data_IF_962929340027
#
_entry.id   IF_962929340027
#
_cell.length_a   1.000
_cell.length_b   1.000
_cell.length_c   1.000
_cell.angle_alpha   90.00
_cell.angle_beta   90.00
_cell.angle_gamma   90.00
#
_symmetry.space_group_name_H-M   'P 1'
#
loop_
_entity.id
_entity.type
_entity.pdbx_description
1 polymer ?
#
# COMPACT_ATOMS: atom_id res chain seq x y z
N UNK A 1 -5.02 -32.03 0.37
CA UNK A 1 -4.54 -30.62 -0.96
C UNK A 1 -4.73 -29.56 0.01
N UNK A 2 -3.49 -29.41 0.67
CA UNK A 2 -3.05 -28.31 1.55
C UNK A 2 -2.59 -27.22 1.00
N UNK A 3 -3.52 -26.10 0.50
CA UNK A 3 -2.67 -24.91 0.34
C UNK A 3 -2.12 -23.91 1.53
N UNK A 4 -1.13 -24.37 2.36
CA UNK A 4 -0.76 -23.55 3.51
C UNK A 4 -0.46 -22.54 2.89
N UNK A 5 -1.27 -21.14 2.62
CA UNK A 5 -0.52 -20.01 1.88
C UNK A 5 0.46 -19.89 2.40
N UNK A 6 1.45 -19.08 1.91
CA UNK A 6 3.27 -19.28 1.52
C UNK A 6 2.86 -17.37 2.57
N UNK A 7 3.80 -17.97 4.15
CA UNK A 7 3.40 -16.82 4.99
C UNK A 7 5.01 -16.76 4.11
N UNK A 8 5.22 -15.22 3.14
CA UNK A 8 6.28 -14.78 2.81
C UNK A 8 6.90 -14.99 4.18
N UNK A 9 8.09 -15.41 5.02
CA UNK A 9 8.86 -14.78 5.97
C UNK A 9 9.41 -13.72 5.28
N UNK A 10 9.27 -12.31 6.03
CA UNK A 10 9.67 -11.21 5.52
C UNK A 10 11.34 -11.23 6.28
N UNK A 11 12.22 -10.88 5.14
CA UNK A 11 13.78 -10.67 5.40
C UNK A 11 14.29 -10.25 7.09
N UNK A 12 15.34 -10.45 7.69
CA UNK A 12 15.70 -8.66 8.29
C UNK A 12 15.87 -7.12 7.72
N UNK A 13 15.85 -7.02 6.56
CA UNK A 13 16.05 -6.49 5.58
C UNK A 13 15.40 -5.78 5.55
N UNK A 14 14.20 -6.34 5.08
CA UNK A 14 12.45 -5.89 4.42
C UNK A 14 11.80 -5.51 5.82
N UNK A 15 12.50 -6.00 6.96
CA UNK A 15 11.55 -5.56 8.23
C UNK A 15 12.46 -4.69 8.56
N UNK A 16 13.71 -4.67 8.66
CA UNK A 16 14.21 -3.03 8.77
C UNK A 16 13.69 -1.59 8.36
N UNK A 17 13.43 -2.12 6.83
CA UNK A 17 12.95 -1.32 5.40
C UNK A 17 11.57 -0.79 6.20
N UNK A 18 10.74 -1.87 6.58
CA UNK A 18 9.20 -1.15 7.01
C UNK A 18 9.16 -0.75 7.79
N UNK A 19 10.42 -1.06 9.10
CA UNK A 19 10.13 -0.36 10.52
C UNK A 19 10.21 1.48 9.91
N UNK A 20 11.17 1.56 9.27
CA UNK A 20 11.73 2.58 8.77
C UNK A 20 10.56 3.54 8.31
N UNK A 21 9.84 3.10 7.04
CA UNK A 21 9.27 3.50 6.53
C UNK A 21 7.80 3.80 7.61
N UNK A 22 7.24 3.14 8.47
CA UNK A 22 6.24 3.40 9.57
C UNK A 22 6.56 4.10 10.23
N UNK A 23 8.06 4.37 10.85
CA UNK A 23 8.03 5.77 11.54
C UNK A 23 8.01 6.63 10.73
N UNK A 24 8.43 7.06 9.72
CA UNK A 24 8.25 8.35 8.71
C UNK A 24 6.72 8.34 8.72
N UNK A 25 6.13 7.76 8.28
CA UNK A 25 4.46 7.94 8.06
C UNK A 25 3.36 7.99 9.39
N UNK A 26 4.48 7.30 10.60
CA UNK A 26 3.24 7.65 11.99
C UNK A 26 4.12 8.52 12.87
N UNK A 27 5.27 9.29 13.03
CA UNK A 27 6.32 9.66 13.99
C UNK A 27 5.71 11.03 14.24
N UNK A 28 4.88 11.58 13.72
CA UNK A 28 3.96 13.06 14.72
C UNK A 28 2.44 12.41 14.31
N UNK A 29 1.74 11.74 14.44
CA UNK A 29 0.55 11.27 14.79
C UNK A 29 -0.26 10.69 15.78
N UNK A 30 -0.93 11.27 16.20
CA UNK A 30 -1.55 11.62 17.98
C UNK A 30 -2.72 10.29 17.68
N UNK A 31 -3.34 10.24 16.80
CA UNK A 31 -4.52 9.08 16.53
C UNK A 31 -4.14 8.26 15.10
N UNK A 32 -5.45 7.44 14.93
CA UNK A 32 -5.57 6.63 13.77
C UNK A 32 -5.74 7.55 12.81
N UNK A 33 -6.68 8.58 12.58
CA UNK A 33 -6.68 9.53 11.67
C UNK A 33 -6.04 10.56 10.86
N UNK A 34 -4.61 11.32 11.65
CA UNK A 34 -3.36 11.53 11.62
C UNK A 34 -2.48 10.37 10.96
N UNK A 35 -2.85 9.04 11.62
CA UNK A 35 -1.68 7.95 11.17
C UNK A 35 -2.13 7.99 9.67
N UNK A 36 -3.66 7.49 9.01
CA UNK A 36 -3.43 7.32 7.47
C UNK A 36 -3.47 8.75 7.00
N UNK A 37 -3.50 9.70 7.01
CA UNK A 37 -2.89 11.05 6.60
C UNK A 37 -1.63 10.41 6.79
N UNK A 38 -1.07 10.33 7.41
CA UNK A 38 0.42 10.65 7.00
C UNK A 38 0.79 9.13 6.14
N UNK A 39 0.39 7.97 6.43
CA UNK A 39 0.33 7.17 5.48
C UNK A 39 -0.20 7.50 3.73
N UNK A 40 -1.05 7.92 3.62
CA UNK A 40 -1.40 8.59 2.38
C UNK A 40 -0.42 10.06 1.45
N UNK A 41 -0.01 10.52 2.35
CA UNK A 41 0.94 11.59 2.01
C UNK A 41 2.20 11.03 1.82
N UNK A 42 2.98 9.79 2.08
CA UNK A 42 4.54 8.97 1.94
C UNK A 42 4.26 8.44 0.89
N UNK A 43 2.43 7.79 0.63
CA UNK A 43 2.40 6.93 -0.58
C UNK A 43 2.39 7.46 -2.09
N UNK A 44 2.00 8.70 -1.69
CA UNK A 44 1.77 9.28 -2.71
C UNK A 44 3.35 10.47 -3.04
N UNK A 45 3.91 10.51 -1.81
CA UNK A 45 4.97 11.44 -2.65
C UNK A 45 6.05 9.92 -2.94
N UNK A 46 6.31 8.99 -2.64
CA UNK A 46 6.61 7.92 -3.24
C UNK A 46 6.08 6.88 -4.46
N UNK A 47 5.22 6.40 -4.53
CA UNK A 47 4.37 6.08 -5.91
C UNK A 47 4.38 7.24 -7.02
N UNK A 48 5.05 7.19 -8.13
CA UNK A 48 4.66 8.31 -8.83
C UNK A 48 3.30 8.09 -10.02
N UNK A 49 2.21 8.42 -9.59
CA UNK A 49 0.81 7.82 -10.22
C UNK A 49 0.75 9.14 -11.22
N UNK A 50 0.38 9.28 -12.12
CA UNK A 50 -0.19 7.46 -12.58
C UNK A 50 1.18 6.30 -13.32
N UNK A 51 0.57 5.10 -12.69
CA UNK A 51 2.00 4.95 -13.08
C UNK A 51 0.98 2.68 -13.25
N UNK A 52 1.89 2.05 -14.11
CA UNK A 52 1.61 0.52 -14.10
C UNK A 52 1.23 -0.35 -13.02
N UNK A 53 0.00 -1.25 -12.76
CA UNK A 53 0.12 -1.46 -11.85
C UNK A 53 -0.35 -3.38 -11.64
N UNK A 54 -0.48 -4.31 -11.10
CA UNK A 54 -0.89 -5.42 -11.52
C UNK A 54 -2.12 -5.51 -10.16
N UNK A 55 -3.52 -6.22 -10.36
CA UNK A 55 -4.16 -6.92 -9.25
C UNK A 55 -4.44 -8.38 -9.52
N UNK A 56 -3.74 -9.29 -8.91
CA UNK A 56 -3.73 -10.77 -9.42
C UNK A 56 -3.12 -10.94 -10.61
N UNK A 57 -4.11 -11.27 -11.71
CA UNK A 57 -3.49 -11.29 -12.84
C UNK A 57 -4.27 -10.30 -14.02
N UNK A 58 -4.37 -9.08 -13.61
CA UNK A 58 -4.92 -8.16 -14.67
C UNK A 58 -3.70 -6.95 -14.86
N UNK A 59 -3.09 -6.51 -15.86
CA UNK A 59 -2.35 -5.41 -15.82
C UNK A 59 -3.05 -3.75 -16.05
N UNK A 60 -2.62 -3.13 -15.03
CA UNK A 60 -4.16 -1.67 -14.64
C UNK A 60 -3.14 -0.94 -14.96
N UNK A 61 -3.82 0.38 -14.48
CA UNK A 61 -3.12 1.28 -14.63
C UNK A 61 -3.55 1.63 -13.13
N UNK A 62 -2.52 2.53 -12.11
CA UNK A 62 -2.82 3.26 -11.17
C UNK A 62 -2.73 4.48 -10.96
N UNK A 63 -4.12 5.26 -10.51
CA UNK A 63 -4.10 6.63 -11.62
C UNK A 63 -3.70 7.38 -10.09
N UNK A 64 -4.41 7.18 -8.92
CA UNK A 64 -4.50 7.96 -7.40
C UNK A 64 -4.56 7.15 -6.42
N UNK A 65 -3.50 7.72 -5.67
CA UNK A 65 -3.60 7.03 -3.87
C UNK A 65 -5.12 7.67 -3.22
N UNK A 66 -5.99 7.23 -2.72
CA UNK A 66 -6.83 8.18 -1.74
C UNK A 66 -7.59 7.39 -0.65
N UNK A 67 -8.36 7.62 -0.04
CA UNK A 67 -8.80 6.77 1.05
C UNK A 67 -10.19 6.93 0.86
N UNK A 68 -11.08 6.00 1.91
CA UNK A 68 -12.54 5.99 2.24
C UNK A 68 -12.82 6.75 3.33
N UNK A 69 -13.50 7.60 3.03
CA UNK A 69 -14.13 8.73 4.13
C UNK A 69 -14.48 8.13 5.38
N UNK A 70 -14.31 8.43 6.87
CA UNK A 70 -14.51 8.11 8.31
C UNK A 70 -14.01 6.32 7.81
N UNK A 71 -13.15 6.03 7.01
CA UNK A 71 -12.13 5.07 7.36
C UNK A 71 -10.94 5.25 7.32
N UNK A 72 -10.15 3.77 8.32
CA UNK A 72 -8.77 4.01 8.24
C UNK A 72 -8.36 3.24 6.60
N UNK A 73 -8.90 3.18 5.53
CA UNK A 73 -8.46 2.35 4.59
C UNK A 73 -8.15 3.01 3.58
N UNK A 74 -6.96 2.79 3.20
CA UNK A 74 -6.65 3.21 2.05
C UNK A 74 -6.81 2.48 1.09
N UNK A 75 -7.21 3.37 -0.09
CA UNK A 75 -7.50 2.90 -1.77
C UNK A 75 -6.65 3.00 -2.55
N UNK A 76 -6.21 2.67 -3.72
CA UNK A 76 -5.62 2.80 -5.28
C UNK A 76 -7.40 2.86 -5.79
N UNK A 77 -7.40 3.91 -6.80
CA UNK A 77 -8.15 4.71 -7.88
C UNK A 77 -6.98 3.65 -9.18
N UNK A 78 -7.93 2.57 -9.89
CA UNK A 78 -7.87 2.54 -10.67
C UNK A 78 -8.69 2.09 -12.23
N UNK A 79 -8.10 2.48 -13.71
CA UNK A 79 -8.90 1.88 -14.63
C UNK A 79 -8.78 0.46 -15.06
N UNK A 80 -10.54 0.20 -15.12
CA UNK A 80 -10.47 -1.36 -15.75
C UNK A 80 -11.26 -0.87 -17.15
N UNK A 81 -11.09 -0.98 -18.05
CA UNK A 81 -11.59 -0.80 -19.60
C UNK A 81 -12.17 0.52 -19.18
N UNK A 82 -13.32 0.50 -19.20
CA UNK A 82 -14.27 2.61 -19.13
C UNK A 82 -14.29 2.68 -18.12
N UNK A 83 -14.23 1.74 -16.25
CA UNK A 83 -14.58 1.85 -15.50
C UNK A 83 -13.30 2.42 -14.44
N UNK A 84 -14.08 3.56 -13.78
CA UNK A 84 -12.84 3.97 -12.66
C UNK A 84 -13.62 2.35 -11.11
N UNK A 85 -12.61 2.07 -10.65
CA UNK A 85 -12.98 1.97 -9.25
C UNK A 85 -11.78 1.78 -8.24
N UNK A 86 -12.06 1.49 -7.29
CA UNK A 86 -11.32 1.73 -5.99
C UNK A 86 -11.37 0.57 -5.65
N UNK A 87 -9.74 0.19 -5.16
CA UNK A 87 -9.41 -1.28 -4.49
C UNK A 87 -8.74 -0.80 -3.41
N UNK A 88 -8.66 -1.95 -2.48
CA UNK A 88 -7.51 -1.59 -1.37
C UNK A 88 -5.64 -1.50 -1.47
N UNK A 89 -5.08 -0.55 -1.36
CA UNK A 89 -3.81 -0.32 -2.33
C UNK A 89 -3.19 -1.76 -1.22
N UNK A 90 -3.22 -2.55 -0.49
CA UNK A 90 -2.88 -3.52 -0.45
C UNK A 90 -2.80 -4.89 -1.61
N UNK A 91 -4.07 -4.40 -2.43
CA UNK A 91 -4.45 -5.58 -3.84
C UNK A 91 -3.44 -5.05 -4.50
N UNK A 92 -3.08 -4.02 -4.76
CA UNK A 92 -2.07 -3.53 -5.81
C UNK A 92 -0.70 -3.89 -5.62
N UNK A 93 -0.12 -4.69 -6.87
CA UNK A 93 1.48 -4.74 -7.15
C UNK A 93 1.38 -3.60 -8.12
N UNK A 94 3.01 -3.46 -7.65
CA UNK A 94 3.90 -2.42 -8.44
C UNK A 94 5.13 -2.78 -9.36
N UNK A 95 5.38 -2.59 -10.58
CA UNK A 95 6.40 -3.18 -10.96
C UNK A 95 7.88 -2.53 -10.37
N UNK A 96 8.01 -1.48 -9.68
CA UNK A 96 8.81 -0.79 -8.96
C UNK A 96 9.16 -1.44 -8.01
N UNK A 97 10.21 -2.15 -7.60
CA UNK A 97 10.36 -3.09 -6.25
C UNK A 97 10.42 -1.70 -5.23
N UNK A 98 10.50 -0.31 -5.42
CA UNK A 98 11.36 0.67 -4.54
C UNK A 98 10.02 0.99 -4.19
N UNK A 99 9.14 1.13 -4.41
CA UNK A 99 7.75 2.14 -4.63
C UNK A 99 6.87 1.06 -4.15
N UNK A 100 6.85 -0.54 -4.31
CA UNK A 100 6.11 -1.99 -3.84
C UNK A 100 6.77 -1.77 -2.28
N UNK A 101 7.83 -1.21 -1.84
CA UNK A 101 8.14 -1.15 -0.10
C UNK A 101 7.18 -0.50 0.73
N UNK A 102 6.48 0.70 -0.14
CA UNK A 102 5.85 1.39 0.96
C UNK A 102 4.67 1.00 0.85
N UNK A 103 3.80 0.58 -0.09
CA UNK A 103 2.56 -0.98 0.01
C UNK A 103 2.84 -1.99 1.01
N UNK A 104 4.21 -2.69 0.96
CA UNK A 104 4.43 -3.30 1.96
C UNK A 104 4.54 -3.21 3.12
N UNK A 105 5.31 -1.95 3.18
CA UNK A 105 5.28 -1.68 4.92
C UNK A 105 4.01 -1.78 5.27
N UNK A 106 3.06 -0.57 4.91
CA UNK A 106 1.99 -0.96 5.03
C UNK A 106 0.99 -2.06 5.20
N UNK A 107 1.13 -3.00 3.97
CA UNK A 107 0.63 -4.32 4.71
C UNK A 107 0.91 -5.03 5.73
N UNK A 108 2.36 -4.64 6.23
CA UNK A 108 3.09 -4.96 7.29
C UNK A 108 2.43 -4.42 8.30
N UNK A 109 2.12 -3.18 8.73
CA UNK A 109 1.71 -2.07 9.66
C UNK A 109 0.42 -2.63 9.70
N UNK A 110 -0.88 -3.11 8.89
CA UNK A 110 -2.12 -3.55 9.21
C UNK A 110 -2.34 -4.61 9.65
N UNK A 111 -0.82 -5.66 9.90
CA UNK A 111 -1.18 -6.96 10.26
C UNK A 111 -0.61 -6.97 11.91
N UNK A 112 0.45 -6.18 12.15
CA UNK A 112 0.76 -6.22 13.41
C UNK A 112 0.60 -4.91 14.60
N UNK A 113 0.31 -4.10 13.38
CA UNK A 113 -0.16 -2.45 13.96
C UNK A 113 -1.67 -2.50 14.72
#
# INVERSE_FOLDING_TARGET
MNRKGQIETITSREKKIYERIIEEATVDCNDEYEQISGWICLLDDNIATPCNCTIGKQNLVLEKIDNVVNTACIVGVIHFGKSKMRVLIQDIVLKDSTAMNYINAYKYWCKDG
#
